data_IF_722594188028
#
_entry.id   IF_722594188028
#
_cell.length_a   1.000
_cell.length_b   1.000
_cell.length_c   1.000
_cell.angle_alpha   90.00
_cell.angle_beta   90.00
_cell.angle_gamma   90.00
#
_symmetry.space_group_name_H-M   'P 1'
#
loop_
_entity.id
_entity.type
_entity.pdbx_description
1 polymer ?
#
# COMPACT_ATOMS: atom_id res chain seq x y z
N UNK A 1 -21.60 9.23 -8.18
CA UNK A 1 -21.62 8.23 -9.57
C UNK A 1 -21.61 6.68 -9.06
N UNK A 2 -21.82 5.93 -9.63
CA UNK A 2 -22.42 4.17 -8.80
C UNK A 2 -20.93 3.40 -9.06
N UNK A 3 -21.37 2.54 -7.76
CA UNK A 3 -19.72 1.46 -7.74
C UNK A 3 -19.95 0.51 -9.13
N UNK A 4 -20.98 0.35 -9.58
CA UNK A 4 -21.01 -0.66 -10.75
C UNK A 4 -20.16 0.38 -12.31
N UNK A 5 -19.60 1.61 -12.03
CA UNK A 5 -19.35 2.40 -12.86
C UNK A 5 -17.60 2.19 -12.91
N UNK A 6 -16.99 1.38 -12.01
CA UNK A 6 -15.75 1.32 -11.34
C UNK A 6 -14.99 -0.23 -12.44
N UNK A 7 -14.06 0.05 -13.30
CA UNK A 7 -13.56 -1.00 -14.29
C UNK A 7 -13.20 -1.98 -12.78
N UNK A 8 -13.63 -3.27 -13.93
CA UNK A 8 -13.24 -4.83 -12.74
C UNK A 8 -11.65 -4.98 -12.24
N UNK A 9 -10.99 -4.52 -13.01
CA UNK A 9 -9.40 -4.41 -12.65
C UNK A 9 -9.01 -3.51 -11.41
N UNK A 10 -10.24 -2.54 -11.44
CA UNK A 10 -9.77 -1.43 -10.35
C UNK A 10 -10.39 -1.81 -9.26
N UNK A 11 -11.49 -2.62 -9.39
CA UNK A 11 -12.30 -3.24 -7.75
C UNK A 11 -11.02 -4.02 -7.59
N UNK A 12 -10.94 -5.26 -8.71
CA UNK A 12 -10.16 -6.46 -8.02
C UNK A 12 -8.70 -5.66 -7.21
N UNK A 13 -7.92 -4.59 -7.90
CA UNK A 13 -6.83 -3.72 -6.91
C UNK A 13 -7.59 -2.96 -5.87
N UNK A 14 -8.81 -2.64 -5.75
CA UNK A 14 -9.06 -1.61 -4.57
C UNK A 14 -9.32 -2.45 -3.48
N UNK A 15 -10.06 -3.53 -3.66
CA UNK A 15 -10.60 -4.91 -2.58
C UNK A 15 -9.59 -5.97 -2.28
N UNK A 16 -8.61 -6.14 -3.47
CA UNK A 16 -7.16 -7.28 -2.83
C UNK A 16 -5.79 -6.69 -3.17
N UNK A 17 -6.09 -6.52 -4.16
CA UNK A 17 -4.77 -5.51 -4.21
C UNK A 17 -3.90 -4.69 -3.49
N UNK A 18 -4.77 -3.47 -3.19
CA UNK A 18 -4.55 -2.40 -2.22
C UNK A 18 -3.83 -3.07 -0.68
N UNK A 19 -5.32 -4.04 -0.10
CA UNK A 19 -5.36 -4.09 1.05
C UNK A 19 -3.98 -5.04 1.46
N UNK A 20 -3.73 -5.97 0.64
CA UNK A 20 -2.60 -6.76 0.07
C UNK A 20 -1.13 -6.22 0.67
N UNK A 21 -1.04 -5.10 -0.43
CA UNK A 21 0.19 -4.29 -0.57
C UNK A 21 0.34 -3.54 0.60
N UNK A 22 -0.27 -2.96 1.05
CA UNK A 22 -0.57 -2.22 2.23
C UNK A 22 -0.25 -3.18 3.38
N UNK A 23 -1.04 -4.07 3.38
CA UNK A 23 -0.71 -4.44 4.71
C UNK A 23 0.66 -5.21 4.99
N UNK A 24 1.14 -5.65 3.84
CA UNK A 24 2.71 -5.90 3.77
C UNK A 24 3.48 -5.03 3.93
N UNK A 25 3.05 -3.85 4.14
CA UNK A 25 3.97 -2.17 3.41
C UNK A 25 4.30 -1.70 5.14
N UNK A 26 2.94 -2.11 5.47
CA UNK A 26 2.89 -1.67 7.11
C UNK A 26 3.31 -2.53 8.08
N UNK A 27 3.30 -4.16 7.84
CA UNK A 27 4.06 -5.17 8.32
C UNK A 27 5.78 -5.20 8.31
N UNK A 28 6.49 -4.86 7.55
CA UNK A 28 7.62 -4.46 6.84
C UNK A 28 8.35 -2.83 7.46
N UNK A 29 7.64 -2.41 7.71
CA UNK A 29 7.64 -0.59 8.22
C UNK A 29 7.73 -1.15 9.63
N UNK A 30 6.62 -1.70 10.32
CA UNK A 30 6.55 -2.34 11.59
C UNK A 30 8.06 -2.95 11.92
N UNK A 31 8.72 -3.91 11.39
CA UNK A 31 9.65 -4.61 11.29
C UNK A 31 10.74 -3.82 11.52
N UNK A 32 10.52 -2.77 10.56
CA UNK A 32 11.70 -1.55 10.85
C UNK A 32 11.84 -0.66 11.95
N UNK A 33 10.34 -0.51 12.54
CA UNK A 33 10.81 0.55 13.78
C UNK A 33 10.64 0.04 15.33
N UNK A 34 10.58 -1.16 15.21
CA UNK A 34 10.50 -2.65 16.23
C UNK A 34 12.06 -3.44 15.71
N UNK A 35 12.76 -3.73 17.45
CA UNK A 35 13.73 -4.31 17.27
C UNK A 35 13.27 -6.07 17.20
N UNK A 36 12.84 -6.39 15.85
CA UNK A 36 12.30 -7.52 15.86
C UNK A 36 11.69 -7.64 14.38
N UNK A 37 11.23 -9.29 14.24
CA UNK A 37 9.97 -9.46 13.84
C UNK A 37 8.85 -9.10 14.60
N UNK A 38 7.49 -8.53 13.82
CA UNK A 38 6.11 -8.57 14.46
C UNK A 38 5.96 -9.87 14.49
N UNK A 39 4.68 -10.20 15.28
CA UNK A 39 4.13 -11.37 15.52
C UNK A 39 3.40 -11.51 14.12
N UNK A 40 3.12 -12.49 12.89
CA UNK A 40 2.11 -12.54 12.38
C UNK A 40 0.94 -12.60 12.69
N UNK A 41 0.21 -12.52 13.70
CA UNK A 41 -1.13 -12.13 14.06
C UNK A 41 -1.43 -10.60 13.94
N UNK A 42 -0.16 -9.76 13.96
CA UNK A 42 0.04 -7.93 13.50
C UNK A 42 -0.40 -7.84 12.23
N UNK A 43 0.43 -8.44 11.38
CA UNK A 43 0.25 -8.55 9.68
C UNK A 43 -1.35 -8.91 9.32
N UNK A 44 -1.59 -9.85 10.02
CA UNK A 44 -3.02 -10.48 9.67
C UNK A 44 -4.22 -9.52 9.99
N UNK A 45 -3.54 -8.77 11.12
CA UNK A 45 -4.70 -7.81 11.79
C UNK A 45 -4.56 -6.37 11.00
N UNK A 46 -3.16 -6.08 10.69
CA UNK A 46 -3.30 -4.62 9.41
C UNK A 46 -4.00 -5.44 8.54
N UNK A 47 -3.67 -6.64 7.51
CA UNK A 47 -4.32 -7.09 6.62
C UNK A 47 -6.21 -6.85 6.65
N UNK A 48 -6.62 -7.15 7.30
CA UNK A 48 -8.05 -7.17 7.45
C UNK A 48 -8.13 -5.68 8.22
N UNK A 49 -7.57 -5.03 8.62
CA UNK A 49 -8.26 -3.61 8.90
C UNK A 49 -7.71 -2.84 7.27
N UNK A 50 -6.91 -2.70 6.52
CA UNK A 50 -7.05 -2.31 5.21
C UNK A 50 -8.03 -3.08 4.07
N UNK A 51 -8.52 -3.91 4.50
CA UNK A 51 -9.94 -4.90 3.89
C UNK A 51 -10.70 -4.25 4.10
N UNK A 52 -11.07 -3.65 5.46
CA UNK A 52 -12.26 -3.64 6.50
C UNK A 52 -12.09 -2.00 5.65
N UNK A 53 -11.04 -1.20 5.64
CA UNK A 53 -10.94 0.35 5.49
C UNK A 53 -11.21 0.62 3.99
N UNK A 54 -10.47 -0.86 3.14
CA UNK A 54 -10.89 -0.45 1.50
C UNK A 54 -12.46 -0.48 1.11
N UNK A 55 -12.73 -1.55 1.79
CA UNK A 55 -14.38 -1.93 1.85
C UNK A 55 -15.55 -0.60 2.41
N UNK A 56 -15.18 -0.06 3.25
CA UNK A 56 -15.85 1.06 3.96
C UNK A 56 -15.66 2.44 2.84
N UNK A 57 -14.07 2.90 1.96
CA UNK A 57 -14.38 3.34 1.20
C UNK A 57 -14.86 3.30 -0.18
N UNK A 58 -14.72 1.99 -0.81
CA UNK A 58 -15.66 1.82 -1.65
C UNK A 58 -17.05 1.70 -1.44
N UNK A 59 -17.58 1.61 -0.36
CA UNK A 59 -19.20 1.93 -0.75
C UNK A 59 -19.49 3.81 0.01
N UNK A 60 -18.34 3.93 0.60
CA UNK A 60 -18.85 5.66 1.13
C UNK A 60 -18.11 6.83 0.34
N UNK A 61 -17.20 6.58 -0.11
CA UNK A 61 -16.35 6.98 -1.05
C UNK A 61 -15.60 6.48 -2.53
N UNK A 62 -17.02 6.11 -3.49
CA UNK A 62 -16.51 5.95 -4.19
C UNK A 62 -15.99 7.10 -5.48
N UNK A 63 -16.19 8.26 -5.06
CA UNK A 63 -15.59 8.92 -6.10
C UNK A 63 -13.93 9.00 -6.22
N UNK A 64 -13.41 9.09 -4.67
CA UNK A 64 -11.63 9.05 -4.57
C UNK A 64 -11.69 7.13 -5.09
N UNK A 65 -11.66 6.57 -5.20
CA UNK A 65 -11.98 5.34 -5.83
C UNK A 65 -11.55 5.35 -7.66
N UNK A 66 -12.31 6.45 -8.36
CA UNK A 66 -12.63 6.75 -9.63
C UNK A 66 -11.93 7.94 -10.01
N UNK A 67 -10.76 8.50 -9.45
CA UNK A 67 -10.27 9.51 -9.91
C UNK A 67 -8.58 9.22 -10.56
N UNK A 68 -8.88 8.88 -12.15
CA UNK A 68 -7.96 8.77 -13.27
C UNK A 68 -8.59 9.37 -14.17
N UNK A 69 -8.65 10.88 -13.57
CA UNK A 69 -8.65 11.49 -14.91
C UNK A 69 -6.85 11.98 -15.29
N UNK A 70 -6.41 11.13 -16.73
CA UNK A 70 -5.88 11.55 -17.30
C UNK A 70 -5.04 12.87 -17.08
N UNK A 71 -4.21 13.48 -16.02
CA UNK A 71 -3.79 14.47 -15.73
C UNK A 71 -2.37 13.89 -15.96
N UNK A 72 -1.61 14.59 -17.60
CA UNK A 72 0.03 14.56 -17.96
C UNK A 72 0.53 14.52 -16.03
N UNK A 73 1.17 13.58 -16.08
CA UNK A 73 1.80 13.95 -14.49
C UNK A 73 2.92 15.13 -14.46
N UNK A 74 3.04 15.95 -13.76
CA UNK A 74 3.48 17.29 -14.01
C UNK A 74 5.14 16.80 -13.49
N UNK A 75 6.03 17.81 -13.75
CA UNK A 75 7.50 17.52 -13.51
C UNK A 75 7.57 16.94 -11.88
N UNK A 76 6.77 17.97 -10.95
CA UNK A 76 7.01 17.39 -10.07
C UNK A 76 6.52 16.22 -9.60
N UNK A 77 5.86 15.41 -9.83
CA UNK A 77 4.93 14.41 -9.82
C UNK A 77 5.83 13.32 -10.25
N UNK A 78 6.46 13.54 -11.05
CA UNK A 78 7.44 12.40 -11.63
C UNK A 78 8.77 12.23 -10.94
N UNK A 79 9.13 13.82 -10.23
CA UNK A 79 10.21 13.75 -9.29
C UNK A 79 10.08 13.02 -8.22
N UNK A 80 8.45 13.01 -7.66
CA UNK A 80 8.15 13.18 -6.26
C UNK A 80 8.23 11.15 -6.52
N UNK A 81 7.56 10.67 -7.81
CA UNK A 81 7.52 9.55 -7.82
C UNK A 81 8.84 8.71 -8.23
N UNK A 82 9.62 9.44 -8.48
CA UNK A 82 11.22 8.71 -8.35
C UNK A 82 11.89 8.19 -7.17
N UNK A 83 11.89 9.66 -6.52
CA UNK A 83 12.26 9.89 -4.82
C UNK A 83 11.45 9.10 -3.90
N UNK A 84 9.94 8.69 -4.26
CA UNK A 84 9.10 7.58 -3.77
C UNK A 84 9.64 6.01 -3.93
N UNK A 85 10.16 6.05 -4.75
CA UNK A 85 10.85 4.65 -5.30
C UNK A 85 12.47 4.69 -4.72
N UNK A 86 12.69 5.27 -4.67
CA UNK A 86 14.37 5.48 -4.05
C UNK A 86 14.29 5.26 -2.89
N UNK A 87 13.80 5.60 -1.91
CA UNK A 87 13.15 5.66 -0.71
C UNK A 87 12.21 4.23 -0.17
N UNK A 88 11.26 4.03 -1.04
CA UNK A 88 10.75 2.74 -0.90
C UNK A 88 12.00 1.74 -0.73
N UNK A 89 13.48 1.41 -1.94
CA UNK A 89 13.94 0.87 -2.70
C UNK A 89 15.10 0.45 -1.22
N UNK A 90 15.80 1.60 -0.40
CA UNK A 90 16.52 2.12 0.15
C UNK A 90 15.80 1.32 1.30
N UNK A 91 14.51 1.25 1.84
CA UNK A 91 14.09 0.94 3.16
C UNK A 91 13.93 -0.76 2.91
N UNK A 92 13.59 -1.35 1.64
CA UNK A 92 13.67 -2.87 1.26
C UNK A 92 15.50 -3.40 1.59
N UNK A 93 15.83 -2.54 1.09
CA UNK A 93 17.58 -2.97 1.13
C UNK A 93 18.34 -2.64 3.06
N UNK A 94 17.88 -1.84 3.78
CA UNK A 94 17.97 -1.73 5.26
C UNK A 94 17.26 -3.23 5.84
N UNK A 95 16.34 -3.15 5.46
CA UNK A 95 15.34 -4.43 5.66
C UNK A 95 16.24 -5.82 5.68
N UNK A 96 16.75 -6.24 4.29
CA UNK A 96 17.00 -6.95 3.58
C UNK A 96 18.91 -7.41 4.28
N UNK A 97 19.41 -6.18 4.34
CA UNK A 97 20.85 -6.25 5.43
C UNK A 97 20.82 -6.43 6.56
N UNK A 98 19.61 -5.91 7.49
CA UNK A 98 19.76 -6.04 9.04
C UNK A 98 19.31 -7.21 9.20
N UNK A 99 17.88 -8.32 8.70
CA UNK A 99 17.50 -9.27 9.13
C UNK A 99 18.15 -10.50 7.98
N UNK A 100 18.91 -10.40 7.06
CA UNK A 100 19.70 -11.35 6.28
C UNK A 100 21.46 -11.86 6.64
N UNK A 101 21.91 -10.41 6.84
CA UNK A 101 23.42 -9.77 7.16
C UNK A 101 23.68 -10.02 8.62
N UNK A 102 22.78 -9.41 9.41
CA UNK A 102 22.94 -8.98 10.93
C UNK A 102 22.53 -10.16 11.68
N UNK A 103 21.95 -11.51 11.49
CA UNK A 103 21.29 -12.48 12.59
C UNK A 103 22.35 -13.51 12.39
#
# INVERSE_FOLDING_TARGET
>A
MRFSDIPTKRKWWMFLGFPITTGIAAYLFRAMIEVGWPPLSAGIGLTIGFFIASSLMGIFKPELAVQEKEQNPTRFQKIGRIVLYTLLTSAIAIVTIRFLILV
#
